data_IF_146915504248
#
_entry.id   IF_146915504248
#
_cell.length_a   1.000
_cell.length_b   1.000
_cell.length_c   1.000
_cell.angle_alpha   90.00
_cell.angle_beta   90.00
_cell.angle_gamma   90.00
#
_symmetry.space_group_name_H-M   'P 1'
#
loop_
_entity.id
_entity.type
_entity.pdbx_description
1 polymer ?
#
# COMPACT_ATOMS: atom_id res chain seq x y z
N UNK A 1 5.55 4.07 10.29
CA UNK A 1 4.84 2.99 9.35
C UNK A 1 3.54 2.99 9.86
N UNK A 2 2.52 2.77 8.99
CA UNK A 2 0.92 2.48 9.64
C UNK A 2 -0.02 2.10 8.65
N UNK A 3 -1.23 1.46 9.35
CA UNK A 3 -2.11 0.57 8.86
C UNK A 3 -2.84 1.36 9.00
N UNK A 4 -4.01 1.08 7.78
CA UNK A 4 -5.22 1.63 8.05
C UNK A 4 -6.29 0.02 7.43
N UNK A 5 -7.28 -0.13 8.23
CA UNK A 5 -8.73 -0.77 7.72
C UNK A 5 -9.48 -0.51 6.32
N UNK A 6 -8.36 0.01 5.05
CA UNK A 6 -8.96 0.37 3.85
C UNK A 6 -8.90 -0.27 2.59
N UNK A 7 -9.37 0.06 1.35
CA UNK A 7 -8.73 -0.36 0.56
C UNK A 7 -8.40 0.69 -0.10
N UNK A 8 -7.08 0.82 -0.43
CA UNK A 8 -6.49 2.31 -0.34
C UNK A 8 -6.08 2.42 -2.49
N UNK A 9 -6.67 3.49 -3.36
CA UNK A 9 -5.72 3.42 -4.84
C UNK A 9 -5.48 4.71 -4.65
N UNK A 10 -4.08 4.31 -4.76
CA UNK A 10 -3.45 6.03 -5.02
C UNK A 10 -2.67 6.00 -6.29
N UNK A 11 -2.21 7.42 -6.68
CA UNK A 11 -2.21 7.68 -7.89
C UNK A 11 -0.62 8.38 -7.86
N UNK A 12 0.04 8.69 -8.37
CA UNK A 12 1.46 9.02 -8.44
C UNK A 12 1.50 10.10 -9.25
N UNK A 13 0.79 11.85 -8.64
CA UNK A 13 0.41 12.61 -10.44
C UNK A 13 1.45 13.48 -10.54
N UNK A 14 3.18 13.82 -9.52
CA UNK A 14 4.05 14.11 -9.77
C UNK A 14 5.09 13.99 -8.82
N UNK A 15 6.54 13.81 -9.76
CA UNK A 15 7.75 13.15 -9.00
C UNK A 15 7.71 11.57 -8.61
N UNK A 16 8.24 11.30 -7.97
CA UNK A 16 8.21 9.68 -7.38
C UNK A 16 8.62 9.43 -5.85
N UNK A 17 8.29 8.18 -5.67
CA UNK A 17 7.53 8.00 -4.24
C UNK A 17 7.91 6.74 -4.22
N UNK A 18 8.91 6.35 -3.03
CA UNK A 18 9.07 4.94 -2.40
C UNK A 18 7.89 4.33 -1.52
N UNK A 19 7.28 3.26 -1.88
CA UNK A 19 6.31 2.70 -0.89
C UNK A 19 7.34 1.49 -0.68
N UNK A 20 7.38 1.42 0.86
CA UNK A 20 7.67 0.58 1.93
C UNK A 20 6.68 -0.12 2.30
N UNK A 21 7.05 -2.30 2.48
CA UNK A 21 5.80 -2.66 2.95
C UNK A 21 7.19 -2.91 4.40
N UNK A 22 6.12 -3.60 5.31
CA UNK A 22 6.55 -4.03 6.75
C UNK A 22 7.37 -5.60 6.08
N UNK A 23 6.74 -6.47 5.39
CA UNK A 23 7.53 -7.36 4.64
C UNK A 23 9.37 -7.07 4.11
N UNK A 24 9.71 -5.45 4.25
CA UNK A 24 10.43 -5.03 3.95
C UNK A 24 10.76 -4.99 2.03
N UNK A 25 9.72 -5.74 1.55
CA UNK A 25 9.67 -4.84 0.20
C UNK A 25 9.62 -3.94 -0.03
N UNK A 26 10.49 -2.74 -1.09
CA UNK A 26 9.92 -1.83 -1.59
C UNK A 26 9.75 -1.40 -2.94
N UNK A 27 9.14 -0.79 -3.16
CA UNK A 27 9.22 0.16 -4.97
C UNK A 27 9.17 1.35 -4.75
N UNK A 28 9.84 1.89 -6.11
CA UNK A 28 9.77 3.42 -6.04
C UNK A 28 8.76 3.57 -7.69
N UNK A 29 7.38 4.40 -7.10
CA UNK A 29 6.43 4.69 -8.12
C UNK A 29 7.03 6.15 -9.21
N UNK A 30 6.91 6.33 -10.43
CA UNK A 30 6.72 7.12 -10.60
C UNK A 30 5.91 7.73 -11.51
N UNK A 31 5.63 9.36 -11.71
CA UNK A 31 4.52 10.12 -12.03
C UNK A 31 3.58 9.15 -13.04
N UNK A 32 2.29 8.93 -13.34
CA UNK A 32 1.21 8.24 -13.75
C UNK A 32 1.63 6.63 -13.65
N UNK A 33 2.61 6.35 -12.36
CA UNK A 33 1.72 4.78 -11.84
C UNK A 33 0.87 4.96 -10.87
N UNK A 34 0.50 4.02 -10.28
CA UNK A 34 -0.29 4.04 -9.40
C UNK A 34 -0.30 2.08 -8.41
N UNK A 35 -0.97 2.49 -7.09
CA UNK A 35 -0.76 1.62 -6.64
C UNK A 35 -2.09 0.93 -5.25
N UNK A 36 -2.24 -0.34 -5.76
CA UNK A 36 -4.09 -0.67 -5.10
C UNK A 36 -3.54 -1.44 -3.51
N UNK A 37 -3.50 -0.79 -1.98
CA UNK A 37 -3.35 -1.15 -0.92
C UNK A 37 -4.56 -1.86 -0.45
N UNK A 38 -4.17 -3.14 -0.08
CA UNK A 38 -5.52 -3.90 0.40
C UNK A 38 -5.12 -4.60 2.33
N UNK A 39 -4.98 -2.87 3.00
CA UNK A 39 -4.93 -2.83 4.44
C UNK A 39 -3.55 -3.62 4.53
N UNK A 40 -2.53 -3.30 4.24
CA UNK A 40 -1.25 -3.18 4.69
C UNK A 40 -0.58 -2.34 5.29
N UNK A 41 0.34 -2.43 5.80
CA UNK A 41 1.20 -1.69 6.73
C UNK A 41 2.82 -1.63 5.48
N UNK A 42 2.61 0.18 5.77
CA UNK A 42 3.17 0.81 4.56
C UNK A 42 3.63 2.23 5.42
N UNK A 43 4.59 2.77 4.68
CA UNK A 43 5.05 4.07 4.59
C UNK A 43 5.47 4.45 3.12
N UNK A 44 5.33 5.70 3.30
CA UNK A 44 5.82 6.59 1.67
C UNK A 44 6.93 7.63 1.86
N UNK A 45 7.60 7.68 0.82
CA UNK A 45 8.94 8.42 0.76
C UNK A 45 8.48 9.10 -0.46
N UNK A 46 8.79 10.45 -0.31
CA UNK A 46 9.81 11.37 -1.42
C UNK A 46 11.28 11.02 -1.86
N UNK A 47 11.23 10.39 -2.89
CA UNK A 47 12.35 10.13 -2.96
C UNK A 47 13.46 11.05 -3.61
N UNK A 48 13.04 12.71 -4.03
CA UNK A 48 14.13 13.19 -4.22
C UNK A 48 14.16 14.43 -3.02
N UNK A 49 15.92 14.74 -3.10
CA UNK A 49 16.48 15.59 -1.90
C UNK A 49 16.24 16.99 -2.36
N UNK A 50 15.17 17.44 -3.28
CA UNK A 50 14.63 18.98 -3.74
C UNK A 50 13.54 19.14 -4.04
N UNK A 51 12.89 18.45 -4.95
CA UNK A 51 11.87 18.39 -5.49
C UNK A 51 10.60 17.75 -4.69
N UNK A 52 9.64 18.26 -4.49
CA UNK A 52 8.48 17.96 -4.25
C UNK A 52 7.61 16.61 -4.84
N UNK A 53 7.01 15.65 -4.54
CA UNK A 53 6.02 15.00 -4.99
C UNK A 53 4.79 14.89 -4.74
N UNK A 54 3.97 14.39 -5.87
CA UNK A 54 2.73 14.79 -5.55
C UNK A 54 1.21 13.13 -5.31
N UNK A 55 0.91 13.09 -5.00
CA UNK A 55 0.14 11.71 -4.50
C UNK A 55 -1.08 12.04 -4.34
N UNK A 56 -2.22 11.68 -4.79
CA UNK A 56 -3.39 11.35 -4.68
C UNK A 56 -4.32 9.63 -4.38
N UNK A 57 -4.85 9.45 -3.47
CA UNK A 57 -5.45 8.47 -2.43
C UNK A 57 -7.04 8.52 -3.05
N UNK A 58 -7.55 7.41 -2.99
CA UNK A 58 -9.34 7.27 -2.51
C UNK A 58 -8.99 6.07 -1.60
N UNK A 59 -9.44 6.20 -0.74
CA UNK A 59 -9.36 5.20 0.59
C UNK A 59 -10.90 4.56 0.53
N UNK A 60 -11.09 3.09 0.76
CA UNK A 60 -12.71 2.82 0.89
C UNK A 60 -12.42 2.39 2.22
N UNK A 61 -13.19 2.27 3.43
CA UNK A 61 -13.60 1.52 3.92
C UNK A 61 -13.68 -0.02 4.24
N UNK A 62 -12.96 -0.94 5.04
CA UNK A 62 -12.99 -2.51 4.87
C UNK A 62 -14.22 -2.48 6.01
N UNK A 63 -15.33 -3.59 5.78
CA UNK A 63 -15.46 -4.14 6.92
C UNK A 63 -15.40 -3.84 8.42
N UNK A 64 -15.61 -3.07 9.25
CA UNK A 64 -15.77 -2.95 10.74
C UNK A 64 -14.35 -1.86 10.43
N UNK A 65 -14.04 -1.17 9.77
CA UNK A 65 -13.31 0.22 9.66
C UNK A 65 -13.96 1.52 10.71
N UNK A 66 -13.05 1.22 11.70
CA UNK A 66 -13.62 2.73 12.58
C UNK A 66 -13.41 4.24 11.96
N UNK A 67 -13.84 5.13 11.74
CA UNK A 67 -13.44 6.77 11.84
C UNK A 67 -12.46 6.98 12.56
N UNK A 68 -11.40 7.27 12.03
CA UNK A 68 -10.05 7.98 12.71
C UNK A 68 -9.42 7.07 13.45
N UNK A 69 -9.46 5.75 12.89
CA UNK A 69 -8.53 4.74 12.78
C UNK A 69 -7.54 4.44 12.82
N UNK A 70 -6.22 4.82 12.53
CA UNK A 70 -4.91 4.55 11.98
C UNK A 70 -4.31 3.63 13.12
N UNK A 71 -3.21 2.95 12.48
CA UNK A 71 -2.43 2.19 13.59
C UNK A 71 -0.88 2.27 13.34
N UNK A 72 -0.23 2.69 13.97
CA UNK A 72 0.89 3.44 13.87
C UNK A 72 2.03 1.71 14.27
N UNK A 73 2.80 1.65 13.46
CA UNK A 73 3.73 0.49 13.99
C UNK A 73 5.60 1.22 13.48
N UNK A 74 6.19 0.80 14.70
CA UNK A 74 7.32 1.16 14.30
C UNK A 74 7.76 1.30 13.01
N UNK A 75 8.82 2.36 12.49
CA UNK A 75 9.87 2.69 10.92
C UNK A 75 10.61 0.88 11.43
N UNK A 76 11.24 0.29 10.56
CA UNK A 76 12.71 0.07 10.16
C UNK A 76 13.42 1.10 10.69
N UNK A 77 14.46 0.46 10.89
CA UNK A 77 15.65 1.97 11.39
C UNK A 77 16.49 2.16 9.81
N UNK A 78 16.71 3.15 9.59
CA UNK A 78 17.37 3.51 8.15
C UNK A 78 18.80 2.91 8.25
N UNK A 79 19.17 1.76 7.22
CA UNK A 79 20.10 1.41 7.32
C UNK A 79 20.20 -0.09 6.79
N UNK A 80 21.23 -0.08 5.83
CA UNK A 80 21.44 -1.54 5.14
C UNK A 80 20.80 -2.50 4.54
N UNK A 81 20.34 -3.47 3.63
CA UNK A 81 20.11 -4.55 3.16
C UNK A 81 20.71 -5.51 3.40
N UNK A 82 19.86 -6.24 4.35
CA UNK A 82 20.78 -7.31 4.97
C UNK A 82 19.58 -8.31 5.04
N UNK A 83 19.67 -9.96 4.67
CA UNK A 83 19.04 -11.14 4.90
C UNK A 83 18.05 -11.44 6.09
N UNK A 84 17.35 -12.42 5.45
CA UNK A 84 15.95 -12.52 6.10
C UNK A 84 16.36 -13.31 7.67
N UNK A 85 15.94 -12.45 8.94
CA UNK A 85 16.01 -12.68 10.08
C UNK A 85 14.09 -12.48 10.60
N UNK A 86 13.94 -14.13 10.82
CA UNK A 86 12.75 -13.77 12.07
C UNK A 86 12.28 -13.01 12.98
N UNK A 87 11.54 -11.96 13.16
CA UNK A 87 11.15 -11.57 14.58
C UNK A 87 9.75 -11.63 14.66
N UNK A 88 9.59 -12.42 15.78
CA UNK A 88 8.25 -12.90 15.73
C UNK A 88 7.56 -11.11 16.45
N UNK A 89 7.38 -9.97 15.63
CA UNK A 89 6.18 -8.90 15.74
C UNK A 89 4.72 -9.84 16.32
N UNK A 90 4.09 -9.68 17.44
CA UNK A 90 2.67 -9.65 17.30
C UNK A 90 2.29 -9.16 16.45
N UNK A 91 2.03 -8.80 15.43
CA UNK A 91 0.89 -8.51 14.53
C UNK A 91 -0.64 -8.80 14.72
N UNK A 92 -1.34 -8.05 14.86
CA UNK A 92 -2.74 -8.25 14.70
C UNK A 92 -3.21 -8.24 13.42
N UNK A 93 -2.81 -9.37 12.43
CA UNK A 93 -2.84 -9.14 11.36
C UNK A 93 -4.65 -9.44 11.05
N UNK A 94 -4.86 -8.64 10.21
CA UNK A 94 -5.96 -8.96 9.33
C UNK A 94 -6.17 -10.05 8.82
N UNK A 95 -6.90 -10.90 9.39
CA UNK A 95 -7.24 -12.31 9.16
C UNK A 95 -7.49 -13.19 7.70
N UNK A 96 -6.83 -13.80 7.23
CA UNK A 96 -6.96 -14.20 5.65
C UNK A 96 -8.90 -14.44 5.59
N UNK A 97 -9.77 -14.95 6.48
CA UNK A 97 -11.00 -15.02 6.14
C UNK A 97 -11.62 -13.76 6.10
N UNK A 98 -10.99 -12.74 6.82
CA UNK A 98 -11.61 -11.39 6.50
C UNK A 98 -11.32 -11.14 5.34
N UNK A 99 -10.29 -11.64 4.76
CA UNK A 99 -9.80 -11.18 3.36
C UNK A 99 -10.83 -11.94 2.11
N UNK A 100 -11.05 -12.91 2.33
CA UNK A 100 -12.32 -13.96 1.17
C UNK A 100 -13.72 -13.11 1.34
N UNK A 101 -13.55 -12.37 1.91
CA UNK A 101 -15.53 -11.84 2.18
C UNK A 101 -14.88 -10.58 1.31
N UNK A 102 -14.01 -10.25 0.78
CA UNK A 102 -13.89 -9.40 -0.45
C UNK A 102 -13.60 -9.28 -1.70
N UNK A 103 -14.27 -10.89 -2.06
CA UNK A 103 -14.84 -10.79 -3.13
C UNK A 103 -15.55 -9.63 -4.18
N UNK A 104 -16.10 -8.90 -4.10
CA UNK A 104 -16.77 -7.53 -4.52
C UNK A 104 -15.85 -6.70 -4.57
N UNK A 105 -14.97 -6.58 -3.81
CA UNK A 105 -13.67 -5.40 -3.98
C UNK A 105 -12.35 -6.13 -5.34
N UNK A 106 -12.24 -7.46 -5.25
CA UNK A 106 -11.72 -7.82 -6.13
C UNK A 106 -11.91 -7.51 -7.55
N UNK A 107 -13.29 -7.06 -7.89
CA UNK A 107 -13.84 -6.84 -9.13
C UNK A 107 -13.80 -5.58 -9.30
N UNK A 108 -14.00 -4.34 -7.79
CA UNK A 108 -13.22 -3.42 -7.70
C UNK A 108 -12.22 -2.80 -8.04
N UNK A 109 -10.96 -3.36 -7.79
CA UNK A 109 -9.69 -3.52 -7.77
C UNK A 109 -9.64 -3.74 -9.58
N UNK A 110 -9.81 -4.72 -9.86
CA UNK A 110 -9.71 -4.73 -11.58
C UNK A 110 -10.67 -4.27 -12.16
N UNK A 111 -11.60 -3.56 -11.56
CA UNK A 111 -12.09 -2.63 -12.39
C UNK A 111 -11.27 -1.19 -12.25
N UNK A 112 -10.77 -0.34 -11.18
CA UNK A 112 -9.78 0.81 -11.14
C UNK A 112 -8.50 0.44 -12.17
N UNK A 113 -8.26 -0.77 -11.70
CA UNK A 113 -6.65 -1.19 -12.61
C UNK A 113 -6.93 -0.88 -14.08
N UNK A 114 -8.29 -1.62 -14.68
CA UNK A 114 -8.68 -1.29 -16.32
C UNK A 114 -8.59 0.16 -16.61
N UNK A 115 -9.44 0.64 -15.64
CA UNK A 115 -9.53 2.13 -16.01
C UNK A 115 -8.54 2.61 -15.76
N UNK A 116 -7.41 2.99 -15.23
CA UNK A 116 -5.92 3.65 -14.87
C UNK A 116 -5.28 2.85 -16.20
N UNK A 117 -5.07 1.54 -16.85
CA UNK A 117 -5.02 1.01 -18.08
C UNK A 117 -5.15 1.51 -19.27
N UNK A 118 -6.20 2.29 -19.12
CA UNK A 118 -7.13 2.76 -20.22
C UNK A 118 -7.06 4.57 -20.46
N UNK A 119 -6.20 4.93 -19.27
CA UNK A 119 -6.35 6.30 -19.19
C UNK A 119 -4.78 6.33 -19.92
N UNK A 120 -4.84 6.93 -21.46
CA UNK A 120 -3.41 7.14 -22.01
C UNK A 120 -2.81 8.51 -21.21
N UNK A 121 -1.66 7.34 -21.06
CA UNK A 121 -0.54 8.20 -20.82
C UNK A 121 -0.03 7.79 -19.13
N UNK A 122 -0.72 6.82 -18.43
CA UNK A 122 -0.53 6.53 -16.74
C UNK A 122 0.38 5.06 -17.66
N UNK A 123 1.27 4.84 -16.18
CA UNK A 123 2.16 3.81 -15.89
C UNK A 123 1.64 2.48 -15.32
N UNK A 124 2.48 1.84 -14.55
CA UNK A 124 2.16 0.68 -13.37
C UNK A 124 1.37 0.54 -12.76
N UNK A 125 0.60 -0.26 -12.74
CA UNK A 125 -0.11 -0.66 -11.18
C UNK A 125 0.40 -1.51 -10.89
N UNK A 126 0.80 -1.26 -8.93
CA UNK A 126 1.31 -2.06 -8.56
C UNK A 126 0.09 -2.65 -7.44
N UNK A 127 0.34 -4.24 -7.20
CA UNK A 127 -0.85 -4.20 -6.30
C UNK A 127 -0.25 -5.07 -4.76
N UNK A 128 -0.70 -4.10 -3.51
CA UNK A 128 0.03 -5.02 -2.64
C UNK A 128 -1.23 -5.24 -1.45
N UNK A 129 -0.68 -6.71 -0.88
CA UNK A 129 -1.71 -7.27 -0.36
C UNK A 129 -1.05 -8.02 1.35
N UNK A 130 -1.92 -7.68 2.34
CA UNK A 130 -0.92 -7.69 3.51
C UNK A 130 -0.70 -9.75 3.33
N UNK A 131 0.57 -9.76 3.84
CA UNK A 131 0.90 -11.15 4.20
C UNK A 131 -0.39 -12.10 4.79
N UNK A 132 -0.89 -12.84 4.37
CA UNK A 132 -1.30 -14.34 5.25
C UNK A 132 -0.53 -14.68 6.78
N UNK A 133 -0.89 -14.60 7.52
CA UNK A 133 -0.84 -15.53 8.90
C UNK A 133 -0.88 -16.58 8.42
N UNK A 134 -0.02 -17.65 8.52
CA UNK A 134 -0.04 -19.03 8.23
C UNK A 134 -0.09 -19.86 9.71
#
# INVERSE_FOLDING_TARGET
>A
MHTTSTIDYIFILDGSMELGLDSGETRILKKGDSAVQRGTAHWWRNVSKTEPAMLAAVSVGLEGAVADEMRIADMPEEGEGKEKGEKEGQSHGISADRLKKIGHVDQGVSNVTKLVKKAEGWGETICAEAASEN
#
